data_IF_390849821529
#
_entry.id   IF_390849821529
#
_cell.length_a   1.000
_cell.length_b   1.000
_cell.length_c   1.000
_cell.angle_alpha   90.00
_cell.angle_beta   90.00
_cell.angle_gamma   90.00
#
_symmetry.space_group_name_H-M   'P 1'
#
loop_
_entity.id
_entity.type
_entity.pdbx_description
1 polymer ?
#
# COMPACT_ATOMS: atom_id res chain seq x y z
N UNK A 1 71.17 13.34 -17.31
CA UNK A 1 69.99 13.44 -17.27
C UNK A 1 69.18 12.51 -17.46
N UNK A 2 68.61 11.97 -15.81
CA UNK A 2 67.99 10.86 -15.56
C UNK A 2 66.47 11.46 -15.60
N UNK A 3 65.63 11.05 -16.30
CA UNK A 3 64.33 11.07 -15.86
C UNK A 3 63.54 10.05 -15.25
N UNK A 4 63.22 10.63 -13.90
CA UNK A 4 62.14 9.94 -13.04
C UNK A 4 60.82 9.44 -13.44
N UNK A 5 60.16 8.55 -13.76
CA UNK A 5 58.70 7.83 -14.23
C UNK A 5 58.08 8.08 -12.87
N UNK A 6 56.99 8.98 -12.68
CA UNK A 6 56.16 8.54 -10.91
C UNK A 6 55.57 7.29 -11.62
N UNK A 7 54.80 6.75 -10.37
CA UNK A 7 54.13 5.65 -11.02
C UNK A 7 53.08 5.94 -9.82
N UNK A 8 52.11 6.26 -10.77
CA UNK A 8 50.54 6.16 -10.44
C UNK A 8 50.37 4.93 -9.52
N UNK A 9 49.77 4.67 -8.45
CA UNK A 9 49.64 3.68 -8.15
C UNK A 9 48.00 3.67 -7.65
N UNK A 10 46.97 3.08 -8.47
CA UNK A 10 45.41 3.01 -8.48
C UNK A 10 45.10 2.18 -7.65
N UNK A 11 44.98 2.46 -5.97
CA UNK A 11 44.46 1.52 -5.11
C UNK A 11 43.06 1.44 -5.39
N UNK A 12 42.76 -0.23 -6.27
CA UNK A 12 41.25 -0.32 -6.20
C UNK A 12 40.99 -0.99 -5.17
N UNK A 13 39.76 -0.20 -4.69
CA UNK A 13 39.03 -0.17 -3.56
C UNK A 13 38.26 -1.94 -3.63
N UNK A 14 38.86 -2.89 -2.89
CA UNK A 14 38.56 -4.04 -2.56
C UNK A 14 37.06 -3.86 -1.57
N UNK A 15 35.77 -4.21 -2.48
CA UNK A 15 34.30 -4.75 -2.23
C UNK A 15 34.83 -5.78 -1.23
N UNK A 16 34.61 -5.75 0.36
CA UNK A 16 34.86 -6.85 0.78
C UNK A 16 32.92 -7.14 0.55
N UNK A 17 32.61 -8.94 -0.03
CA UNK A 17 31.23 -9.27 -0.07
C UNK A 17 30.83 -9.32 1.14
N UNK A 18 29.46 -8.90 1.47
CA UNK A 18 28.74 -8.64 2.31
C UNK A 18 28.78 -10.62 2.95
N UNK A 19 29.11 -10.97 4.20
CA UNK A 19 28.94 -12.01 4.69
C UNK A 19 27.94 -12.39 4.60
N UNK A 20 27.15 -13.77 3.90
CA UNK A 20 26.35 -14.60 3.70
C UNK A 20 25.72 -14.41 4.83
N UNK A 21 24.36 -13.79 5.74
CA UNK A 21 23.38 -13.64 6.78
C UNK A 21 23.69 -15.35 6.85
N UNK A 22 24.03 -15.84 8.01
CA UNK A 22 23.73 -17.14 8.80
C UNK A 22 22.28 -17.04 9.07
N UNK A 23 21.54 -17.83 8.23
CA UNK A 23 20.18 -18.02 8.41
C UNK A 23 19.99 -18.75 9.82
N UNK A 24 19.38 -17.89 10.59
CA UNK A 24 19.31 -17.49 12.30
C UNK A 24 18.38 -18.58 12.50
N UNK A 25 18.21 -20.08 13.11
CA UNK A 25 17.65 -20.96 12.92
C UNK A 25 16.99 -20.68 14.36
N UNK A 26 16.98 -19.87 14.91
CA UNK A 26 16.09 -19.82 16.30
C UNK A 26 14.77 -19.95 15.99
N UNK A 27 13.52 -20.08 16.57
CA UNK A 27 12.42 -20.24 16.93
C UNK A 27 12.21 -18.87 16.81
N UNK A 28 11.02 -18.38 15.68
CA UNK A 28 10.07 -17.28 15.44
C UNK A 28 9.67 -16.95 16.52
N UNK A 29 9.89 -15.58 17.47
CA UNK A 29 8.80 -15.31 18.24
C UNK A 29 7.74 -15.01 17.96
N UNK A 30 6.60 -15.89 18.81
CA UNK A 30 4.82 -15.92 18.80
C UNK A 30 4.47 -14.75 18.20
N UNK A 31 4.43 -13.40 18.62
CA UNK A 31 4.09 -12.14 18.70
C UNK A 31 4.72 -12.14 16.98
N UNK A 32 5.85 -11.88 16.61
CA UNK A 32 6.28 -11.74 15.24
C UNK A 32 5.46 -12.95 14.25
N UNK A 33 5.45 -14.28 15.01
CA UNK A 33 4.58 -15.28 14.17
C UNK A 33 3.07 -14.77 13.46
N UNK A 34 2.51 -14.08 14.57
CA UNK A 34 1.31 -13.53 14.47
C UNK A 34 1.01 -12.87 13.81
N UNK A 35 2.41 -11.49 13.47
CA UNK A 35 2.05 -10.23 12.55
C UNK A 35 2.30 -11.20 11.18
N UNK A 36 2.96 -12.01 10.72
CA UNK A 36 3.38 -12.22 9.65
C UNK A 36 1.86 -13.03 9.16
N UNK A 37 1.55 -14.00 10.20
CA UNK A 37 0.20 -14.63 10.25
C UNK A 37 -0.88 -13.88 8.98
N UNK A 38 -1.54 -12.58 10.24
CA UNK A 38 -2.05 -11.33 9.74
C UNK A 38 -1.87 -10.80 8.72
N UNK A 39 -0.53 -10.61 8.08
CA UNK A 39 -0.17 -10.01 7.08
C UNK A 39 0.13 -11.05 5.67
N UNK A 40 -0.38 -12.15 5.79
CA UNK A 40 -0.53 -13.30 4.60
C UNK A 40 -1.75 -13.28 4.34
N UNK A 41 -2.88 -13.11 5.09
CA UNK A 41 -4.11 -12.75 4.75
C UNK A 41 -3.93 -11.87 3.59
N UNK A 42 -3.82 -10.59 3.17
CA UNK A 42 -3.59 -9.76 2.62
C UNK A 42 -2.78 -10.26 0.99
N UNK A 43 -2.05 -11.07 0.96
CA UNK A 43 -1.60 -11.87 -0.10
C UNK A 43 -2.63 -12.54 -1.02
N UNK A 44 -2.43 -12.52 -2.32
CA UNK A 44 -2.83 -12.58 -3.71
C UNK A 44 -2.74 -14.66 -2.86
N UNK A 45 -1.63 -14.48 -2.93
CA UNK A 45 -1.53 -16.59 -2.74
C UNK A 45 -2.39 -16.97 -1.39
N UNK A 46 -2.80 -16.25 -0.69
CA UNK A 46 -3.92 -16.60 0.41
C UNK A 46 -4.49 -16.58 0.52
N UNK A 47 -5.53 -16.34 -1.09
CA UNK A 47 -6.74 -15.78 -1.32
C UNK A 47 -7.06 -16.33 -2.89
N UNK A 48 -6.74 -17.64 -3.01
CA UNK A 48 -6.92 -18.40 -4.55
C UNK A 48 -8.70 -17.86 -5.03
N UNK A 49 -9.38 -18.24 -4.31
CA UNK A 49 -10.71 -18.27 -4.82
C UNK A 49 -11.02 -16.43 -5.03
N UNK A 50 -10.37 -15.49 -4.42
CA UNK A 50 -10.86 -14.09 -4.90
C UNK A 50 -10.21 -13.68 -6.31
N UNK A 51 -8.94 -14.43 -6.36
CA UNK A 51 -8.15 -14.65 -7.52
C UNK A 51 -8.76 -14.81 -8.80
N UNK A 52 -9.33 -16.25 -8.55
CA UNK A 52 -10.06 -16.90 -9.46
C UNK A 52 -11.71 -16.10 -9.87
N UNK A 53 -11.94 -15.77 -9.37
CA UNK A 53 -13.13 -14.56 -9.59
C UNK A 53 -13.16 -13.15 -10.50
N UNK A 54 -11.64 -12.66 -10.06
CA UNK A 54 -11.31 -11.58 -10.56
C UNK A 54 -10.79 -11.94 -12.06
N UNK A 55 -9.92 -13.56 -12.54
CA UNK A 55 -9.46 -13.49 -13.59
C UNK A 55 -10.71 -14.26 -14.52
N UNK A 56 -11.51 -14.41 -13.60
CA UNK A 56 -12.74 -14.91 -15.16
C UNK A 56 -13.06 -13.93 -15.54
N UNK A 57 -13.66 -12.34 -14.37
CA UNK A 57 -13.66 -11.22 -15.01
C UNK A 57 -12.82 -10.50 -16.07
N UNK A 58 -11.34 -10.77 -16.82
CA UNK A 58 -10.64 -10.27 -16.90
C UNK A 58 -10.56 -8.91 -16.11
N UNK A 59 -10.09 -9.13 -14.86
CA UNK A 59 -9.72 -8.22 -13.21
C UNK A 59 -8.27 -8.54 -13.02
N UNK A 60 -7.69 -7.26 -12.56
CA UNK A 60 -6.29 -7.73 -11.54
C UNK A 60 -6.71 -7.46 -10.13
N UNK A 61 -5.82 -8.41 -9.58
CA UNK A 61 -5.84 -8.32 -8.21
C UNK A 61 -5.26 -6.53 -7.82
N UNK A 62 -5.63 -5.95 -6.94
CA UNK A 62 -5.16 -4.89 -6.42
C UNK A 62 -3.54 -5.09 -6.22
N UNK A 63 -2.92 -5.79 -5.29
CA UNK A 63 -1.62 -6.11 -5.46
C UNK A 63 -0.90 -6.47 -6.70
N UNK A 64 -1.55 -7.67 -7.34
CA UNK A 64 -0.92 -7.41 -8.87
C UNK A 64 -0.61 -5.95 -9.37
N UNK A 65 -1.30 -4.96 -9.13
CA UNK A 65 -1.44 -3.28 -9.82
C UNK A 65 -0.16 -2.70 -9.14
N UNK A 66 0.12 -2.97 -7.51
CA UNK A 66 1.34 -2.29 -6.95
C UNK A 66 2.40 -3.17 -6.98
N UNK A 67 2.62 -4.47 -7.50
CA UNK A 67 3.66 -4.66 -8.14
C UNK A 67 4.30 -4.41 -9.25
N UNK A 68 3.17 -4.39 -10.06
CA UNK A 68 3.47 -3.80 -11.47
C UNK A 68 4.07 -2.42 -11.43
N UNK A 69 3.69 -1.45 -10.82
CA UNK A 69 4.09 0.09 -10.43
C UNK A 69 5.41 0.01 -9.74
N UNK A 70 5.55 -0.55 -8.95
CA UNK A 70 6.69 -0.66 -7.83
C UNK A 70 7.80 -1.74 -8.66
N UNK A 71 9.46 -0.70 -8.51
CA UNK A 71 10.49 -1.60 -8.62
C UNK A 71 10.46 -2.79 -7.70
N UNK A 72 10.96 -3.68 -7.61
CA UNK A 72 10.87 -5.29 -6.98
C UNK A 72 11.55 -5.02 -5.12
N UNK A 73 10.88 -5.07 -4.38
CA UNK A 73 11.64 -5.09 -2.99
C UNK A 73 11.54 -3.91 -2.58
N UNK A 74 11.16 -2.46 -2.90
CA UNK A 74 11.17 -1.48 -2.96
C UNK A 74 9.72 -0.96 -2.14
N UNK A 75 8.57 -1.54 -2.11
CA UNK A 75 7.23 -1.14 -1.64
C UNK A 75 7.51 -1.66 0.19
N UNK A 76 7.24 -0.40 0.74
CA UNK A 76 6.78 -0.60 1.88
C UNK A 76 5.41 -0.20 2.38
N UNK A 77 4.75 -0.96 2.69
CA UNK A 77 3.09 -1.20 2.90
C UNK A 77 2.81 -0.66 4.33
N UNK A 78 1.61 0.08 4.15
CA UNK A 78 1.53 0.73 5.50
C UNK A 78 -0.21 0.24 5.86
N UNK A 79 0.00 0.20 6.91
CA UNK A 79 -2.08 -0.27 7.37
C UNK A 79 -2.34 -1.88 7.25
N UNK A 80 -1.20 -2.66 7.01
CA UNK A 80 -1.23 -3.86 6.23
C UNK A 80 -2.10 -5.22 7.13
N UNK A 81 -2.43 -4.75 8.93
CA UNK A 81 -3.21 -4.99 9.81
C UNK A 81 -4.32 -4.62 9.94
N UNK A 82 -4.87 -3.61 9.18
CA UNK A 82 -5.89 -3.16 9.19
C UNK A 82 -7.21 -3.22 9.00
N UNK A 83 -8.55 -3.95 10.10
CA UNK A 83 -9.66 -4.49 9.87
C UNK A 83 -10.37 -3.45 9.10
N UNK A 84 -11.69 -3.76 9.19
CA UNK A 84 -12.85 -3.22 8.51
C UNK A 84 -13.37 -3.18 10.48
N UNK A 85 -14.56 -1.96 10.62
CA UNK A 85 -14.79 -1.29 12.10
C UNK A 85 -16.24 -2.19 11.98
N UNK A 86 -16.04 -3.73 12.13
CA UNK A 86 -17.27 -4.46 12.30
C UNK A 86 -17.10 -5.18 13.71
N UNK A 87 -16.31 -4.65 14.75
CA UNK A 87 -16.45 -5.92 15.83
C UNK A 87 -17.77 -6.24 16.29
N UNK A 88 -18.46 -5.94 16.59
CA UNK A 88 -19.69 -5.35 16.96
C UNK A 88 -20.85 -6.78 16.57
N UNK A 89 -20.34 -6.71 14.98
CA UNK A 89 -21.10 -8.19 14.34
C UNK A 89 -20.75 -8.96 13.40
N UNK A 90 -19.16 -9.22 13.81
CA UNK A 90 -18.15 -10.46 13.35
C UNK A 90 -17.11 -10.30 14.54
N UNK A 91 -16.39 -11.47 14.30
CA UNK A 91 -15.52 -12.44 15.41
C UNK A 91 -14.62 -11.62 14.43
N UNK A 92 -13.44 -11.39 15.83
CA UNK A 92 -12.36 -10.60 15.25
C UNK A 92 -11.44 -11.69 14.31
N UNK A 93 -11.16 -12.82 14.26
CA UNK A 93 -10.83 -13.90 13.24
C UNK A 93 -11.32 -14.05 12.12
N UNK A 94 -12.49 -13.39 11.99
CA UNK A 94 -13.52 -13.33 10.52
C UNK A 94 -13.16 -12.05 9.72
N UNK A 95 -12.90 -11.13 10.52
CA UNK A 95 -12.14 -9.83 10.40
C UNK A 95 -10.89 -9.96 10.12
N UNK A 96 -9.91 -10.39 10.58
CA UNK A 96 -8.61 -10.48 10.29
C UNK A 96 -8.48 -11.66 9.06
N UNK A 97 -9.25 -12.49 8.94
CA UNK A 97 -9.11 -13.49 7.51
C UNK A 97 -9.88 -12.62 6.29
N UNK A 98 -10.68 -12.10 6.80
CA UNK A 98 -11.86 -11.39 5.32
C UNK A 98 -11.83 -9.95 4.92
N UNK A 99 -11.01 -9.07 5.90
CA UNK A 99 -10.72 -7.85 5.78
C UNK A 99 -9.35 -7.20 5.65
N UNK A 100 -8.46 -7.56 4.99
CA UNK A 100 -7.15 -7.50 5.25
C UNK A 100 -6.91 -6.38 4.67
N UNK A 101 -6.23 -4.89 5.22
CA UNK A 101 -6.27 -4.03 5.21
C UNK A 101 -7.40 -3.04 5.18
N UNK A 102 -8.65 -3.79 5.70
CA UNK A 102 -9.99 -2.68 5.19
C UNK A 102 -10.25 -2.38 3.61
N UNK A 103 -9.72 -3.06 2.98
CA UNK A 103 -9.86 -3.06 1.47
C UNK A 103 -8.79 -2.22 0.85
N UNK A 104 -7.92 -1.56 1.32
CA UNK A 104 -7.38 -0.51 1.18
C UNK A 104 -5.88 -1.20 0.94
N UNK A 105 -4.73 -1.40 -0.21
CA UNK A 105 -3.11 -1.30 -0.20
C UNK A 105 -2.96 0.13 -0.48
N UNK A 106 -2.05 0.08 0.60
CA UNK A 106 -1.30 1.62 0.58
C UNK A 106 0.32 1.76 1.04
N UNK A 107 0.90 2.44 0.62
CA UNK A 107 2.39 2.73 0.91
C UNK A 107 3.33 3.40 0.05
N UNK A 108 4.56 3.02 0.43
CA UNK A 108 5.85 3.99 -0.48
C UNK A 108 6.10 2.84 -1.04
N UNK A 109 6.61 3.45 -2.59
CA UNK A 109 8.05 2.32 -3.15
C UNK A 109 8.84 3.26 -4.00
N UNK A 110 9.87 2.92 -4.59
CA UNK A 110 10.40 3.47 -6.09
C UNK A 110 9.79 2.96 -7.25
N UNK A 111 9.54 4.50 -8.14
CA UNK A 111 8.67 3.64 -9.40
C UNK A 111 10.36 4.01 -10.42
N UNK A 112 11.05 3.38 -11.42
CA UNK A 112 12.14 3.45 -11.92
C UNK A 112 12.99 3.84 -11.51
N UNK A 113 13.83 3.52 -10.17
CA UNK A 113 14.19 4.07 -9.24
C UNK A 113 15.99 3.57 -10.37
N UNK A 114 16.28 3.00 -11.30
CA UNK A 114 17.21 2.75 -11.93
C UNK A 114 17.71 3.91 -12.87
N UNK A 115 16.66 4.54 -13.02
CA UNK A 115 16.41 5.88 -14.20
C UNK A 115 16.40 6.90 -13.27
N UNK A 116 16.09 7.31 -12.44
CA UNK A 116 16.20 8.44 -11.08
C UNK A 116 16.96 8.57 -10.13
N UNK A 117 16.68 9.74 -9.30
CA UNK A 117 17.36 9.46 -8.08
C UNK A 117 16.16 9.15 -7.09
N UNK A 118 16.50 8.67 -5.89
CA UNK A 118 15.72 8.23 -4.93
C UNK A 118 14.67 9.20 -4.55
N UNK A 119 15.12 10.19 -4.21
CA UNK A 119 14.07 10.98 -4.24
C UNK A 119 12.72 11.75 -5.29
N UNK A 120 13.63 11.33 -6.61
CA UNK A 120 12.41 11.59 -7.74
C UNK A 120 11.79 10.26 -7.96
N UNK A 121 12.15 9.24 -7.35
CA UNK A 121 11.64 7.63 -7.65
C UNK A 121 10.38 7.27 -6.85
N UNK A 122 10.47 8.16 -5.34
CA UNK A 122 9.48 7.69 -4.77
C UNK A 122 7.85 8.26 -4.44
N UNK A 123 7.53 7.39 -4.86
CA UNK A 123 5.35 7.43 -4.99
C UNK A 123 4.81 7.03 -4.21
N UNK A 124 3.62 7.44 -3.57
CA UNK A 124 3.33 6.93 -2.46
C UNK A 124 1.94 6.11 -3.84
N UNK A 125 1.04 4.98 -3.46
CA UNK A 125 0.65 4.56 -3.69
C UNK A 125 -0.85 3.86 -3.27
N UNK A 126 -2.18 4.04 -3.44
CA UNK A 126 -3.65 3.98 -2.92
C UNK A 126 -3.78 3.20 -3.67
N UNK A 127 -4.34 1.68 -3.38
CA UNK A 127 -5.22 0.96 -4.11
C UNK A 127 -6.25 -0.01 -3.75
N UNK A 128 -7.52 -0.05 -3.98
CA UNK A 128 -8.59 -0.39 -3.72
C UNK A 128 -8.69 -2.39 -3.89
N UNK A 129 -8.98 -2.76 -2.77
CA UNK A 129 -8.62 -4.05 -3.32
C UNK A 129 -10.96 -4.52 -3.04
N UNK A 130 -11.35 -4.69 -4.22
CA UNK A 130 -12.79 -4.91 -4.88
C UNK A 130 -13.27 -5.83 -3.98
N UNK A 131 -12.06 -7.02 -3.82
CA UNK A 131 -12.13 -8.21 -3.41
C UNK A 131 -12.49 -8.77 -1.80
N UNK A 132 -12.51 -7.48 -1.34
CA UNK A 132 -12.48 -6.76 0.27
C UNK A 132 -13.47 -6.05 0.39
N UNK A 133 -15.19 -6.57 0.70
CA UNK A 133 -15.77 -5.98 0.96
C UNK A 133 -16.55 -5.02 -0.07
N UNK A 134 -16.35 -5.37 -1.70
CA UNK A 134 -16.59 -4.53 -2.74
C UNK A 134 -15.69 -3.34 -2.99
N UNK A 135 -14.32 -3.64 -1.99
CA UNK A 135 -13.52 -1.96 -2.24
C UNK A 135 -14.15 -1.04 -1.77
N UNK A 136 -15.97 -0.95 -0.47
CA UNK A 136 -16.08 0.00 0.25
C UNK A 136 -14.79 0.80 0.75
N UNK A 137 -15.58 1.93 1.11
CA UNK A 137 -14.91 3.17 1.46
C UNK A 137 -15.55 3.07 3.26
N UNK A 138 -14.61 2.29 4.34
CA UNK A 138 -14.92 2.02 5.71
C UNK A 138 -14.61 3.02 6.68
N UNK A 139 -14.27 3.08 7.64
CA UNK A 139 -13.80 4.14 9.01
C UNK A 139 -12.63 3.85 8.83
N UNK A 140 -11.71 2.68 9.56
CA UNK A 140 -10.37 2.57 9.11
C UNK A 140 -10.03 2.79 8.03
N UNK A 141 -10.42 2.53 6.49
CA UNK A 141 -9.91 3.04 5.30
C UNK A 141 -9.64 4.49 5.11
N UNK A 142 -10.44 5.15 5.62
CA UNK A 142 -10.76 6.47 5.58
C UNK A 142 -9.31 6.98 6.49
N UNK A 143 -9.62 6.73 7.45
CA UNK A 143 -8.15 6.83 8.71
C UNK A 143 -6.81 6.48 7.84
N UNK A 144 -6.88 5.08 7.00
CA UNK A 144 -5.80 4.78 6.37
C UNK A 144 -5.50 6.13 5.17
N UNK A 145 -6.31 6.56 4.45
CA UNK A 145 -6.22 6.68 3.83
C UNK A 145 -5.64 8.72 3.78
N UNK A 146 -5.92 8.98 4.79
CA UNK A 146 -6.20 10.09 5.57
C UNK A 146 -4.12 10.81 5.92
N UNK A 147 -4.55 9.30 6.81
CA UNK A 147 -2.52 9.24 7.15
C UNK A 147 -1.78 9.23 5.45
N UNK A 148 -2.34 8.71 4.60
CA UNK A 148 -1.17 8.38 3.87
C UNK A 148 -1.24 9.75 2.58
N UNK A 149 -2.23 10.37 2.64
CA UNK A 149 -2.58 11.70 2.37
C UNK A 149 -1.69 13.05 2.79
N UNK A 150 -2.49 12.81 4.31
CA UNK A 150 -0.97 13.60 4.58
C UNK A 150 0.15 13.56 4.45
N UNK A 151 0.71 12.39 4.61
CA UNK A 151 1.73 12.15 4.84
C UNK A 151 2.84 12.32 3.02
N UNK A 152 1.67 12.12 2.06
CA UNK A 152 2.66 12.74 0.46
C UNK A 152 2.15 14.16 0.47
N UNK A 153 1.60 14.89 1.06
CA UNK A 153 1.65 16.29 1.47
C UNK A 153 2.52 16.86 1.77
N UNK A 154 2.70 16.33 3.21
CA UNK A 154 4.37 16.69 4.65
C UNK A 154 5.65 16.36 3.26
N UNK A 155 5.95 15.29 2.95
CA UNK A 155 6.73 14.78 2.01
C UNK A 155 6.99 14.85 0.21
N UNK A 156 5.88 15.61 0.22
CA UNK A 156 5.71 15.96 -1.68
C UNK A 156 6.11 14.92 -2.44
N UNK A 157 5.29 13.76 -2.14
CA UNK A 157 5.50 12.56 -3.06
C UNK A 157 4.27 12.73 -3.99
N UNK A 158 4.40 12.34 -5.10
CA UNK A 158 3.37 11.80 -5.81
C UNK A 158 2.85 10.58 -5.97
N UNK A 159 1.33 11.07 -5.92
CA UNK A 159 0.55 9.95 -5.73
C UNK A 159 0.04 8.98 -6.88
N UNK A 160 -0.49 7.96 -6.81
CA UNK A 160 -0.98 7.08 -7.70
C UNK A 160 -2.35 6.24 -6.88
N UNK A 161 -2.97 6.61 -7.76
CA UNK A 161 -4.43 5.81 -7.12
C UNK A 161 -5.26 4.72 -8.13
N UNK A 162 -5.03 3.56 -7.75
CA UNK A 162 -6.17 2.60 -8.07
C UNK A 162 -7.38 2.90 -7.83
N UNK A 163 -8.49 3.45 -8.29
CA UNK A 163 -9.81 3.55 -7.78
C UNK A 163 -10.71 2.67 -8.41
N UNK A 164 -10.75 1.66 -7.63
CA UNK A 164 -12.28 1.28 -7.41
C UNK A 164 -12.90 0.68 -6.36
N UNK A 165 -14.49 0.24 -6.44
CA UNK A 165 -14.90 0.00 -5.31
C UNK A 165 -16.73 0.96 -5.20
N UNK A 166 -17.52 0.26 -4.41
CA UNK A 166 -18.83 0.75 -4.43
C UNK A 166 -19.23 1.83 -3.63
N UNK A 167 -18.11 2.97 -3.05
CA UNK A 167 -18.68 3.69 -2.42
C UNK A 167 -18.59 3.79 -1.17
N UNK A 168 -19.18 4.28 -0.08
CA UNK A 168 -19.25 4.11 1.43
C UNK A 168 -19.74 3.35 1.48
N UNK A 169 -19.49 2.82 2.86
CA UNK A 169 -19.96 1.18 3.42
C UNK A 169 -20.98 1.41 4.78
N UNK A 170 -22.01 1.20 4.60
CA UNK A 170 -22.91 1.22 5.29
C UNK A 170 -23.06 0.13 6.28
N UNK A 171 -21.63 -1.00 6.78
CA UNK A 171 -21.63 -1.91 7.82
C UNK A 171 -20.88 -1.36 9.03
N UNK A 172 -20.23 -0.35 8.63
CA UNK A 172 -18.89 0.17 9.77
C UNK A 172 -19.83 0.46 11.26
N UNK A 173 -20.45 -0.29 11.54
CA UNK A 173 -21.20 -0.34 12.71
C UNK A 173 -20.63 0.02 14.08
N UNK A 174 -19.12 0.21 14.08
CA UNK A 174 -18.34 0.09 15.42
C UNK A 174 -18.16 1.78 15.26
N UNK A 175 -18.39 1.96 14.24
CA UNK A 175 -17.94 3.91 14.46
C UNK A 175 -18.92 4.77 13.83
N UNK A 176 -20.52 4.19 13.82
CA UNK A 176 -21.69 4.62 13.37
C UNK A 176 -21.98 6.50 13.92
N UNK A 177 -21.13 6.62 15.19
CA UNK A 177 -21.45 7.68 15.83
C UNK A 177 -20.31 9.15 14.86
N UNK A 178 -19.95 8.28 14.29
CA UNK A 178 -18.45 9.51 13.71
C UNK A 178 -18.99 9.76 12.12
N UNK A 179 -19.41 8.84 11.75
CA UNK A 179 -19.80 8.76 9.88
C UNK A 179 -21.22 9.12 9.37
N UNK A 180 -21.96 9.83 10.25
CA UNK A 180 -23.14 10.12 10.29
C UNK A 180 -23.00 11.84 9.68
N UNK A 181 -24.17 11.33 8.31
CA UNK A 181 -23.88 13.17 7.60
C UNK A 181 -22.26 13.15 6.65
N UNK A 182 -21.32 12.25 6.91
CA UNK A 182 -19.96 12.69 6.19
C UNK A 182 -19.20 13.68 6.43
N UNK A 183 -19.53 14.33 7.34
CA UNK A 183 -19.01 15.56 7.99
C UNK A 183 -17.78 15.61 8.89
N UNK A 184 -17.21 14.34 9.42
CA UNK A 184 -15.86 14.12 9.95
C UNK A 184 -15.08 13.76 8.96
N UNK A 185 -15.33 13.85 7.88
CA UNK A 185 -14.49 13.01 6.59
C UNK A 185 -13.50 13.77 5.86
N UNK A 186 -12.13 13.41 6.74
CA UNK A 186 -11.40 14.72 6.05
C UNK A 186 -10.79 14.22 4.52
N UNK A 187 -10.91 12.78 4.22
CA UNK A 187 -10.76 12.35 3.02
C UNK A 187 -10.45 13.00 2.05
N UNK A 188 -11.64 13.44 1.56
CA UNK A 188 -11.51 14.23 0.34
C UNK A 188 -11.10 16.04 0.08
N UNK A 189 -11.12 16.36 1.48
CA UNK A 189 -10.64 17.43 1.47
C UNK A 189 -9.37 17.58 1.40
N UNK A 190 -8.44 16.27 2.18
CA UNK A 190 -7.15 16.15 2.57
C UNK A 190 -6.65 15.76 0.18
N UNK A 191 -6.96 14.98 0.16
CA UNK A 191 -7.00 14.64 -1.15
C UNK A 191 -7.19 15.78 -2.05
N UNK A 192 -8.27 16.57 -2.28
CA UNK A 192 -8.10 18.11 -2.96
C UNK A 192 -6.88 18.92 -2.62
N UNK A 193 -6.23 18.72 -0.98
CA UNK A 193 -4.94 19.43 -1.26
C UNK A 193 -3.50 19.33 -1.89
N UNK A 194 -3.95 17.74 -2.36
CA UNK A 194 -2.87 17.47 -3.07
C UNK A 194 -2.55 18.08 -4.50
N UNK A 195 -3.83 18.78 -4.74
CA UNK A 195 -3.80 18.94 -6.55
C UNK A 195 -2.89 20.63 -6.27
N UNK A 196 -2.59 20.66 -7.48
CA UNK A 196 -1.08 21.52 -7.77
C UNK A 196 -0.05 21.42 -6.79
N UNK A 197 0.50 20.60 -5.88
CA UNK A 197 1.41 20.35 -4.91
C UNK A 197 2.15 19.15 -5.37
N UNK A 198 1.59 17.91 -5.73
CA UNK A 198 2.42 17.14 -6.10
C UNK A 198 1.54 16.34 -7.78
N UNK A 199 2.52 15.58 -8.26
CA UNK A 199 1.15 14.89 -9.72
C UNK A 199 0.61 13.90 -8.97
N UNK A 200 -0.32 13.78 -9.29
CA UNK A 200 -2.13 12.61 -8.75
C UNK A 200 -2.26 12.40 -10.25
N UNK A 201 -2.24 10.91 -10.60
CA UNK A 201 -2.45 9.79 -11.32
C UNK A 201 -3.78 9.25 -10.92
N UNK A 202 -4.55 9.33 -11.18
CA UNK A 202 -6.00 8.38 -10.87
C UNK A 202 -5.93 7.29 -12.07
N UNK A 203 -6.34 5.90 -10.99
CA UNK A 203 -5.97 4.65 -12.79
C UNK A 203 -7.58 3.61 -12.04
N UNK A 204 -8.60 3.75 -13.34
CA UNK A 204 -9.81 3.40 -12.79
C UNK A 204 -9.43 1.59 -13.07
N UNK A 205 -9.30 1.14 -12.11
CA UNK A 205 -8.68 -1.05 -12.31
C UNK A 205 -10.32 -1.80 -12.53
N UNK A 206 -11.57 -1.01 -12.13
CA UNK A 206 -12.60 -1.69 -12.15
C UNK A 206 -14.04 -1.07 -12.05
N UNK A 207 -15.00 -1.84 -11.35
CA UNK A 207 -15.93 -0.63 -11.05
C UNK A 207 -15.80 -0.12 -10.01
N UNK A 208 -16.53 1.46 -10.50
CA UNK A 208 -16.28 2.89 -9.17
C UNK A 208 -16.97 3.56 -9.25
N UNK A 209 -17.22 3.40 -8.17
CA UNK A 209 -18.91 4.14 -7.38
C UNK A 209 -18.43 5.57 -6.41
N UNK A 210 -19.64 5.91 -6.75
CA UNK A 210 -19.62 6.95 -5.90
C UNK A 210 -18.21 8.00 -4.81
N UNK A 211 -18.27 7.64 -3.32
CA UNK A 211 -16.81 7.82 -2.75
C UNK A 211 -15.69 7.53 -3.57
N UNK A 212 -15.60 6.46 -3.64
CA UNK A 212 -14.54 5.64 -4.89
C UNK A 212 -14.13 6.61 -6.03
N UNK A 213 -15.46 7.27 -6.88
CA UNK A 213 -14.67 7.99 -7.67
C UNK A 213 -15.03 9.01 -7.61
N UNK A 214 -15.26 10.21 -6.70
CA UNK A 214 -15.30 11.28 -6.07
C UNK A 214 -13.47 11.58 -5.72
N UNK A 215 -12.47 10.72 -5.73
CA UNK A 215 -11.00 10.52 -5.67
C UNK A 215 -10.55 10.48 -6.83
N UNK A 216 -11.39 10.57 -8.32
CA UNK A 216 -10.71 10.56 -9.64
C UNK A 216 -10.60 11.87 -9.97
#
# INVERSE_FOLDING_TARGET
>A
MKTTKDKEDTEKGKTTPLASKETDNSPIRSDLAEVIKRHSFGLDISRPDAVAKRQQKNQRMARANVEDLFDNGSFLEYGALTIAAQRSRRSIDDLISKTPGDGLIAGIGAVNGSLFSDDKARCMIMAYDYSVLAGTQGFFNHKKMDRMLNLAHEQRLPLVLFAEGGGGRPGDVDAAGVMVAGLDLSTFGSFARLSGKVPVVGVVSGPCFAGNAALL
#
